data_IF_741454178509
#
_entry.id   IF_741454178509
#
_cell.length_a   1.000
_cell.length_b   1.000
_cell.length_c   1.000
_cell.angle_alpha   90.00
_cell.angle_beta   90.00
_cell.angle_gamma   90.00
#
_symmetry.space_group_name_H-M   'P 1'
#
loop_
_entity.id
_entity.type
_entity.pdbx_description
1 polymer ?
#
# COMPACT_ATOMS: atom_id res chain seq x y z
N UNK A 1 21.34 19.58 -4.84
CA UNK A 1 20.80 18.47 -5.06
C UNK A 1 19.54 18.30 -5.81
N UNK A 2 19.80 17.72 -7.00
CA UNK A 2 18.91 17.61 -8.15
C UNK A 2 17.51 16.83 -8.03
N UNK A 3 16.65 17.23 -7.39
CA UNK A 3 14.96 16.11 -7.20
C UNK A 3 14.79 15.87 -8.60
N UNK A 4 14.60 14.67 -8.74
CA UNK A 4 14.31 14.72 -10.05
C UNK A 4 12.56 14.43 -10.03
N UNK A 5 12.01 14.80 -10.87
CA UNK A 5 10.19 15.23 -10.70
C UNK A 5 9.64 13.72 -10.41
N UNK A 6 8.14 13.82 -10.26
CA UNK A 6 7.55 12.79 -9.56
C UNK A 6 7.51 12.12 -11.25
N UNK A 7 7.53 12.93 -12.53
CA UNK A 7 7.14 12.43 -13.97
C UNK A 7 8.21 11.52 -14.17
N UNK A 8 9.32 12.12 -13.55
CA UNK A 8 10.45 11.57 -14.40
C UNK A 8 11.21 9.76 -13.37
N UNK A 9 10.62 10.23 -12.17
CA UNK A 9 10.40 8.74 -11.20
C UNK A 9 9.42 7.70 -12.06
N UNK A 10 8.29 8.44 -12.42
CA UNK A 10 7.20 7.22 -12.59
C UNK A 10 7.70 6.75 -14.01
N UNK A 11 8.45 7.68 -14.84
CA UNK A 11 9.24 6.95 -16.10
C UNK A 11 10.06 6.24 -15.80
N UNK A 12 10.85 6.05 -14.96
CA UNK A 12 12.32 5.07 -14.92
C UNK A 12 10.88 3.94 -13.80
N UNK A 13 9.99 3.84 -13.41
CA UNK A 13 9.39 2.89 -12.78
C UNK A 13 8.77 2.05 -13.92
N UNK A 14 7.58 2.69 -14.22
CA UNK A 14 7.24 2.11 -15.69
C UNK A 14 8.51 1.29 -16.68
N UNK A 15 9.33 2.20 -16.80
CA UNK A 15 10.40 1.79 -17.73
C UNK A 15 11.41 0.72 -17.28
N UNK A 16 11.21 0.31 -15.82
CA UNK A 16 11.98 -1.15 -14.96
C UNK A 16 12.24 -1.72 -15.65
N UNK A 17 13.75 -2.50 -16.01
CA UNK A 17 13.91 -3.90 -16.80
C UNK A 17 13.20 -4.94 -16.00
N UNK A 18 12.66 -4.95 -14.80
CA UNK A 18 12.20 -6.11 -14.03
C UNK A 18 10.79 -6.69 -14.64
N UNK A 19 10.00 -5.60 -15.26
CA UNK A 19 8.74 -5.72 -15.87
C UNK A 19 8.54 -6.72 -17.07
N UNK A 20 9.59 -6.61 -18.01
CA UNK A 20 10.51 -7.26 -18.96
C UNK A 20 10.56 -8.60 -18.78
N UNK A 21 11.25 -8.65 -17.90
CA UNK A 21 12.30 -10.09 -17.40
C UNK A 21 10.65 -10.93 -16.63
N UNK A 22 10.04 -10.43 -16.26
CA UNK A 22 8.80 -11.41 -15.42
C UNK A 22 7.46 -11.80 -16.58
N UNK A 23 7.77 -13.08 -16.86
CA UNK A 23 7.18 -13.78 -17.99
C UNK A 23 7.11 -15.12 -17.70
N UNK A 24 6.39 -15.75 -16.90
CA UNK A 24 6.35 -17.21 -16.74
C UNK A 24 5.77 -16.87 -14.97
N UNK A 25 5.30 -18.03 -14.57
CA UNK A 25 4.37 -18.21 -13.23
C UNK A 25 5.59 -18.65 -12.17
N UNK A 26 6.77 -19.42 -12.38
CA UNK A 26 8.03 -19.35 -11.47
C UNK A 26 8.28 -17.56 -11.19
N UNK A 27 8.54 -17.13 -12.02
CA UNK A 27 9.21 -15.71 -11.86
C UNK A 27 8.43 -14.65 -11.14
N UNK A 28 7.07 -14.80 -11.37
CA UNK A 28 5.76 -14.15 -10.87
C UNK A 28 6.12 -14.31 -9.35
N UNK A 29 6.03 -15.97 -8.98
CA UNK A 29 6.27 -16.59 -7.46
C UNK A 29 7.48 -15.76 -6.94
N UNK A 30 8.54 -15.94 -8.13
CA UNK A 30 9.94 -15.78 -7.17
C UNK A 30 9.93 -13.91 -6.97
N UNK A 31 9.39 -13.05 -7.83
CA UNK A 31 8.89 -11.63 -7.46
C UNK A 31 8.30 -11.59 -6.58
N UNK A 32 7.54 -12.22 -6.21
CA UNK A 32 6.25 -11.78 -5.01
C UNK A 32 6.76 -12.18 -3.35
N UNK A 33 7.60 -13.65 -4.01
CA UNK A 33 8.14 -13.55 -2.25
C UNK A 33 9.22 -12.32 -1.72
N UNK A 34 10.14 -11.49 -2.52
CA UNK A 34 10.61 -10.54 -2.20
C UNK A 34 9.59 -9.17 -2.09
N UNK A 35 8.75 -9.09 -2.80
CA UNK A 35 8.05 -7.72 -3.10
C UNK A 35 6.92 -8.06 -1.97
N UNK A 36 6.52 -8.64 -1.02
CA UNK A 36 5.25 -8.98 -0.19
C UNK A 36 6.25 -7.84 0.97
N UNK A 37 7.30 -8.10 1.37
CA UNK A 37 8.00 -7.32 2.39
C UNK A 37 7.88 -5.70 2.20
N UNK A 38 8.03 -5.07 0.86
CA UNK A 38 7.54 -4.20 0.69
C UNK A 38 6.20 -3.53 0.97
N UNK A 39 5.04 -4.59 0.57
CA UNK A 39 3.85 -4.19 0.52
C UNK A 39 3.55 -4.29 2.41
N UNK A 40 4.21 -4.92 3.46
CA UNK A 40 4.02 -4.83 5.09
C UNK A 40 4.73 -3.49 4.67
N UNK A 41 6.11 -3.16 4.49
CA UNK A 41 7.18 -1.88 4.75
C UNK A 41 5.84 -0.93 4.45
N UNK A 42 5.32 -0.76 3.19
CA UNK A 42 4.35 0.57 3.20
C UNK A 42 2.95 0.45 4.21
N UNK A 43 2.58 -0.87 4.38
CA UNK A 43 1.54 -0.58 5.55
C UNK A 43 2.09 -0.03 6.39
N UNK A 44 3.17 -0.46 6.69
CA UNK A 44 3.82 -0.30 8.68
C UNK A 44 4.05 1.58 8.03
N UNK A 45 4.36 2.33 7.06
CA UNK A 45 4.33 3.47 6.90
C UNK A 45 3.34 4.02 6.83
N UNK A 46 2.69 3.87 6.12
CA UNK A 46 1.36 4.54 6.53
C UNK A 46 0.63 4.28 7.22
N UNK A 47 0.56 3.45 8.46
CA UNK A 47 0.19 3.18 9.70
C UNK A 47 0.82 4.06 10.79
N UNK A 48 2.21 4.63 10.30
CA UNK A 48 2.85 5.35 11.34
C UNK A 48 2.77 6.91 11.18
N UNK A 49 1.76 7.19 9.26
CA UNK A 49 1.54 8.38 9.01
C UNK A 49 -0.05 8.72 9.76
N UNK A 50 -0.42 7.80 9.82
CA UNK A 50 -1.95 7.72 10.58
C UNK A 50 -1.62 8.10 11.95
N UNK A 51 -0.41 7.70 12.85
CA UNK A 51 0.06 8.13 14.03
C UNK A 51 0.17 9.87 13.95
N UNK A 52 0.98 10.03 13.11
CA UNK A 52 1.20 11.16 12.99
C UNK A 52 0.42 11.87 12.73
N UNK A 53 -0.31 11.84 11.95
CA UNK A 53 -1.22 13.11 11.35
C UNK A 53 -2.90 13.06 11.45
N UNK A 54 -3.02 11.78 12.31
CA UNK A 54 -4.76 11.67 12.78
C UNK A 54 -4.40 10.70 13.51
N UNK A 55 -3.82 10.96 14.74
CA UNK A 55 -3.54 9.75 15.89
C UNK A 55 -4.92 9.45 16.29
N UNK A 56 -5.02 8.39 16.56
CA UNK A 56 -5.86 7.61 17.38
C UNK A 56 -5.92 7.32 18.85
N UNK A 57 -6.69 7.72 19.61
CA UNK A 57 -6.22 7.83 21.17
C UNK A 57 -7.41 7.58 22.06
N UNK A 58 -7.23 7.14 23.59
CA UNK A 58 -8.61 6.89 24.60
C UNK A 58 -8.25 7.97 25.37
N UNK A 59 -8.62 9.24 25.73
CA UNK A 59 -9.92 9.86 25.20
C UNK A 59 -9.65 10.36 23.64
N UNK A 60 -9.92 10.36 22.83
CA UNK A 60 -10.06 10.64 21.15
C UNK A 60 -9.94 12.79 21.51
N UNK A 61 -8.91 12.93 21.09
CA UNK A 61 -8.54 14.74 20.94
C UNK A 61 -8.55 14.68 19.52
N UNK A 62 -9.15 16.27 19.13
CA UNK A 62 -8.70 16.09 17.61
C UNK A 62 -6.64 16.42 16.97
N UNK A 63 -6.57 16.32 16.13
CA UNK A 63 -5.49 16.53 14.77
C UNK A 63 -5.48 18.18 14.98
N UNK A 64 -4.39 18.71 15.47
CA UNK A 64 -3.77 20.17 14.99
C UNK A 64 -3.51 19.91 14.03
N UNK A 65 -3.29 19.32 12.63
CA UNK A 65 -2.95 19.44 11.12
C UNK A 65 -4.18 19.69 10.48
N UNK A 66 -3.92 20.03 9.08
CA UNK A 66 -4.98 20.07 8.19
C UNK A 66 -5.78 18.84 7.87
N UNK A 67 -7.03 19.51 7.44
CA UNK A 67 -8.12 18.34 7.45
C UNK A 67 -8.20 17.09 6.30
N UNK A 68 -7.33 18.33 5.40
CA UNK A 68 -7.94 18.03 4.23
C UNK A 68 -6.30 16.54 4.02
N UNK A 69 -5.33 17.04 4.86
CA UNK A 69 -4.30 15.66 4.92
C UNK A 69 -4.51 14.69 5.84
N UNK A 70 -5.34 15.12 6.80
CA UNK A 70 -6.12 13.88 7.63
C UNK A 70 -7.07 13.06 7.01
N UNK A 71 -8.07 13.36 5.88
CA UNK A 71 -8.99 12.83 5.12
C UNK A 71 -8.00 12.13 4.33
N UNK A 72 -6.93 12.38 3.42
CA UNK A 72 -6.25 11.56 2.42
C UNK A 72 -5.25 10.57 3.11
N UNK A 73 -5.03 10.40 4.36
CA UNK A 73 -4.41 9.67 5.18
C UNK A 73 -5.40 8.77 4.87
N UNK A 74 -6.50 8.81 6.02
CA UNK A 74 -7.76 7.86 6.60
C UNK A 74 -8.15 7.01 5.19
N UNK A 75 -8.55 7.89 4.47
CA UNK A 75 -8.89 7.22 2.76
C UNK A 75 -7.83 6.16 2.41
N UNK A 76 -6.36 6.74 2.23
CA UNK A 76 -5.35 5.63 1.94
C UNK A 76 -5.69 3.99 2.84
N UNK A 77 -5.27 4.74 4.14
CA UNK A 77 -5.61 3.37 4.90
C UNK A 77 -6.94 2.53 5.29
N UNK A 78 -8.17 3.12 4.86
CA UNK A 78 -9.28 2.21 4.48
C UNK A 78 -9.57 1.45 3.52
N UNK A 79 -8.64 2.14 2.27
CA UNK A 79 -8.70 1.32 1.07
C UNK A 79 -7.31 -0.18 1.22
N UNK A 80 -6.31 0.69 1.87
CA UNK A 80 -5.04 -0.39 2.16
C UNK A 80 -5.34 -1.50 3.03
N UNK A 81 -6.09 -1.12 4.01
CA UNK A 81 -6.63 -1.88 5.49
C UNK A 81 -7.79 -2.96 5.43
N UNK A 82 -8.45 -2.60 4.66
CA UNK A 82 -9.91 -2.65 4.47
C UNK A 82 -10.61 -2.60 2.86
N UNK A 83 -9.63 -3.38 2.16
CA UNK A 83 -10.53 -2.64 1.21
C UNK A 83 -11.46 -3.95 0.42
N UNK A 84 -12.27 -3.59 -0.57
CA UNK A 84 -13.74 -4.63 -1.36
C UNK A 84 -12.37 -5.70 -1.78
N UNK A 85 -13.02 -7.19 -1.05
CA UNK A 85 -12.45 -8.37 -2.18
C UNK A 85 -13.13 -9.17 -2.21
N UNK A 86 -13.67 -10.05 -3.05
CA UNK A 86 -14.72 -10.75 -3.72
C UNK A 86 -13.90 -12.35 -3.25
N UNK A 87 -14.51 -12.80 -2.52
CA UNK A 87 -14.51 -14.17 -2.11
C UNK A 87 -15.54 -14.81 -2.30
N UNK A 88 -15.32 -16.28 -2.14
CA UNK A 88 -16.35 -17.39 -2.76
C UNK A 88 -17.91 -17.47 -2.45
N UNK A 89 -17.77 -16.31 -1.03
CA UNK A 89 -19.66 -16.55 -0.68
C UNK A 89 -19.48 -15.34 -0.84
N UNK A 90 -19.36 -14.84 -1.55
CA UNK A 90 -19.60 -12.94 -2.08
C UNK A 90 -18.62 -11.58 -1.68
N UNK A 91 -18.96 -10.85 -1.56
CA UNK A 91 -18.17 -9.58 -1.28
C UNK A 91 -17.69 -9.35 -0.01
N UNK A 92 -16.68 -9.11 0.54
CA UNK A 92 -15.63 -9.07 1.87
C UNK A 92 -14.70 -8.08 1.77
N UNK A 93 -14.34 -7.68 3.11
CA UNK A 93 -13.25 -7.36 3.33
C UNK A 93 -11.96 -7.53 3.57
N UNK A 94 -10.38 -7.00 2.92
CA UNK A 94 -9.25 -7.44 3.12
C UNK A 94 -8.45 -6.29 2.86
N UNK A 95 -7.29 -6.61 3.47
CA UNK A 95 -6.38 -5.54 3.78
C UNK A 95 -5.39 -6.29 2.01
N UNK A 96 -4.58 -5.14 1.54
CA UNK A 96 -4.04 -5.67 0.51
C UNK A 96 -3.15 -6.29 0.95
N UNK A 97 -1.93 -6.37 1.94
CA UNK A 97 -1.17 -6.90 1.83
C UNK A 97 -2.43 -8.87 2.58
N UNK A 98 -2.82 -8.94 2.76
CA UNK A 98 -3.86 -9.70 3.12
C UNK A 98 -4.59 -10.72 1.57
N UNK A 99 -4.98 -10.13 0.53
CA UNK A 99 -5.12 -10.45 -0.51
C UNK A 99 -4.17 -10.78 -1.35
N UNK A 100 -2.74 -10.12 -0.83
CA UNK A 100 -1.24 -10.07 -1.37
C UNK A 100 -0.59 -11.27 -1.22
N UNK A 101 -0.98 -11.97 0.55
CA UNK A 101 -0.39 -13.34 1.04
C UNK A 101 -1.43 -14.99 0.20
N UNK A 102 -2.55 -14.26 0.15
CA UNK A 102 -3.58 -14.92 -0.08
C UNK A 102 -3.24 -15.54 -1.65
N UNK A 103 -2.87 -14.82 -2.68
CA UNK A 103 -2.75 -14.73 -3.93
C UNK A 103 -1.58 -15.61 -3.86
N UNK A 104 -0.08 -15.27 -2.83
CA UNK A 104 0.79 -16.27 -2.97
C UNK A 104 0.52 -17.94 -2.61
N UNK A 105 -0.59 -18.48 -2.58
CA UNK A 105 -0.72 -19.79 -1.68
C UNK A 105 -1.49 -20.47 -3.17
#
# INVERSE_FOLDING_TARGET
MNLLSIEEFSQKLENHPLFSRINSLPELRFFMRHHVYAVWDFMSLLKKLQQVFAPHGSPWLPSTHDGKLIRFINEIVMEEESDLSYGSEGEDYSSHFGIYIASME
#
